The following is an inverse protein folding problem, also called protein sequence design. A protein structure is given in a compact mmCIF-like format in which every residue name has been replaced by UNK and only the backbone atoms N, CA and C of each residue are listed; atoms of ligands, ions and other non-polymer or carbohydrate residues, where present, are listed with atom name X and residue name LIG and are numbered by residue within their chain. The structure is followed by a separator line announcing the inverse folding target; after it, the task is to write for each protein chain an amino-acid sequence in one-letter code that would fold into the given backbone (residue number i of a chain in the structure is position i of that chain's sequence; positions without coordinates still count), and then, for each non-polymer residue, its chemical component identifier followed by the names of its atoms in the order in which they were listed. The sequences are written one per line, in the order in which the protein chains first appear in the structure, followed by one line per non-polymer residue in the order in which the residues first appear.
data_IF_449084762900
#
_entry.id   IF_449084762900
#
_cell.length_a   1.000
_cell.length_b   1.000
_cell.length_c   1.000
_cell.angle_alpha   90.00
_cell.angle_beta   90.00
_cell.angle_gamma   90.00
#
_symmetry.space_group_name_H-M   'P 1'
#
loop_
_entity.id
_entity.type
_entity.pdbx_description
1 polymer ?
#
# COMPACT_ATOMS: atom_id res chain seq x y z
N UNK A 1 -28.86 -10.49 66.95
CA UNK A 1 -29.54 -10.81 65.99
C UNK A 1 -29.02 -10.60 64.58
N UNK A 2 -29.08 -11.74 64.26
CA UNK A 2 -28.36 -11.85 62.74
C UNK A 2 -29.37 -11.79 61.71
N UNK A 3 -29.45 -10.36 60.86
CA UNK A 3 -30.69 -10.07 59.71
C UNK A 3 -29.47 -10.19 58.62
N UNK A 4 -29.59 -10.93 57.37
CA UNK A 4 -28.72 -11.40 56.25
C UNK A 4 -29.23 -10.15 55.14
N UNK A 5 -28.40 -9.48 54.74
CA UNK A 5 -28.67 -8.88 53.33
C UNK A 5 -28.99 -10.08 52.37
N UNK A 6 -30.31 -9.51 51.76
CA UNK A 6 -30.59 -10.29 50.33
C UNK A 6 -29.56 -9.91 49.25
N UNK A 7 -28.48 -10.66 48.77
CA UNK A 7 -28.15 -10.14 47.70
C UNK A 7 -29.17 -10.17 46.62
N UNK A 8 -29.18 -8.89 45.26
CA UNK A 8 -30.17 -9.10 44.28
C UNK A 8 -29.55 -10.32 43.32
N UNK A 9 -30.00 -10.96 42.94
CA UNK A 9 -30.30 -12.72 42.34
C UNK A 9 -30.91 -11.53 41.07
N UNK A 10 -30.06 -12.25 39.94
CA UNK A 10 -30.09 -11.01 38.41
C UNK A 10 -31.97 -11.75 38.13
N UNK A 11 -32.70 -11.16 37.54
CA UNK A 11 -34.44 -11.36 36.90
C UNK A 11 -34.16 -12.02 35.40
N UNK A 12 -33.58 -13.56 36.09
CA UNK A 12 -34.03 -14.21 34.78
C UNK A 12 -35.95 -14.53 33.82
N UNK A 13 -35.55 -13.44 32.99
CA UNK A 13 -37.32 -13.29 32.54
C UNK A 13 -37.36 -14.89 31.80
N UNK A 14 -38.51 -15.40 32.69
CA UNK A 14 -39.16 -16.78 32.38
C UNK A 14 -39.00 -17.45 30.26
N UNK A 15 -38.99 -18.29 30.84
CA UNK A 15 -39.17 -19.54 29.53
C UNK A 15 -40.01 -19.90 29.16
N UNK A 16 -40.79 -18.92 28.31
CA UNK A 16 -42.00 -19.28 27.50
C UNK A 16 -41.90 -21.19 27.49
N UNK A 17 -43.09 -21.70 27.02
CA UNK A 17 -42.89 -23.08 27.00
C UNK A 17 -42.47 -23.68 25.51
N UNK A 18 -41.69 -24.86 25.63
CA UNK A 18 -41.11 -25.44 24.34
C UNK A 18 -42.41 -25.75 23.56
N UNK A 19 -42.26 -25.68 22.07
CA UNK A 19 -42.71 -26.41 21.17
C UNK A 19 -41.75 -26.74 20.03
N UNK A 20 -41.46 -28.30 20.06
CA UNK A 20 -40.52 -29.03 19.35
C UNK A 20 -40.67 -28.81 17.57
N UNK A 21 -39.88 -28.06 16.91
CA UNK A 21 -40.07 -28.58 15.71
C UNK A 21 -38.29 -28.78 15.00
N UNK A 22 -38.00 -30.01 14.52
CA UNK A 22 -36.88 -29.77 13.91
C UNK A 22 -36.59 -28.91 12.43
N UNK A 23 -35.20 -28.25 12.61
CA UNK A 23 -34.64 -28.42 11.65
C UNK A 23 -35.19 -27.62 10.26
N UNK A 24 -34.79 -26.03 10.27
CA UNK A 24 -35.02 -25.24 9.09
C UNK A 24 -35.56 -23.75 9.45
N UNK A 25 -34.12 -22.61 10.00
CA UNK A 25 -34.37 -21.44 10.19
C UNK A 25 -35.62 -20.80 10.97
N UNK A 26 -34.88 -20.91 12.30
CA UNK A 26 -35.49 -20.86 13.57
C UNK A 26 -35.74 -18.96 12.75
N UNK A 27 -36.78 -18.24 13.56
CA UNK A 27 -36.83 -17.16 12.66
C UNK A 27 -37.49 -16.42 14.28
N UNK A 28 -37.34 -15.62 14.97
CA UNK A 28 -38.18 -14.86 16.07
C UNK A 28 -38.43 -13.19 15.23
N UNK A 29 -39.15 -12.56 16.38
CA UNK A 29 -39.26 -11.17 16.20
C UNK A 29 -38.78 -10.42 17.01
N UNK A 30 -38.39 -9.30 16.48
CA UNK A 30 -38.07 -8.24 17.05
C UNK A 30 -38.97 -7.11 16.82
N UNK A 31 -39.38 -6.56 18.21
CA UNK A 31 -41.08 -5.91 17.20
C UNK A 31 -41.45 -6.04 16.53
N UNK A 32 -41.87 -5.50 15.56
CA UNK A 32 -42.36 -5.78 14.29
C UNK A 32 -41.57 -6.47 12.66
N UNK A 33 -40.48 -6.53 13.19
CA UNK A 33 -39.35 -7.33 11.99
C UNK A 33 -38.93 -8.80 12.83
N UNK A 34 -38.83 -9.39 11.54
CA UNK A 34 -38.25 -11.10 11.69
C UNK A 34 -36.95 -10.98 11.67
N UNK A 35 -36.00 -11.85 12.71
CA UNK A 35 -34.58 -11.88 12.34
C UNK A 35 -34.05 -13.26 13.14
N UNK A 36 -33.16 -13.83 12.04
CA UNK A 36 -32.23 -15.02 12.34
C UNK A 36 -31.86 -14.97 14.13
N UNK A 37 -31.65 -15.58 14.65
CA UNK A 37 -31.05 -15.91 16.01
C UNK A 37 -29.91 -16.52 15.82
N UNK A 38 -29.49 -17.00 14.92
CA UNK A 38 -28.62 -17.99 15.04
C UNK A 38 -27.44 -16.55 14.65
N UNK A 39 -27.60 -15.28 13.59
CA UNK A 39 -26.95 -14.58 13.34
C UNK A 39 -26.95 -13.07 13.91
N UNK A 40 -27.99 -13.04 14.66
CA UNK A 40 -28.13 -11.09 15.12
C UNK A 40 -29.01 -11.67 16.75
N UNK A 41 -29.23 -10.38 17.05
CA UNK A 41 -30.03 -10.64 18.23
C UNK A 41 -30.69 -9.15 17.94
N UNK A 42 -32.13 -9.57 19.20
CA UNK A 42 -32.59 -8.13 19.12
C UNK A 42 -32.34 -7.56 20.33
N UNK A 43 -32.46 -6.51 20.72
CA UNK A 43 -32.16 -5.28 21.82
C UNK A 43 -32.75 -4.43 21.75
N UNK A 44 -33.51 -4.09 22.90
CA UNK A 44 -34.58 -2.82 23.19
C UNK A 44 -35.36 -2.54 21.78
N UNK A 45 -35.53 -3.24 20.88
CA UNK A 45 -36.35 -3.06 19.80
C UNK A 45 -35.86 -3.00 18.78
N UNK A 46 -34.15 -3.30 18.49
CA UNK A 46 -33.62 -3.06 17.56
C UNK A 46 -32.88 -4.91 17.25
N UNK A 47 -32.63 -4.80 16.03
CA UNK A 47 -31.85 -6.10 15.20
C UNK A 47 -30.54 -5.66 15.42
N UNK A 48 -29.58 -6.58 15.96
CA UNK A 48 -28.18 -6.02 16.23
C UNK A 48 -27.28 -7.35 15.69
N UNK A 49 -26.60 -7.12 15.00
CA UNK A 49 -25.17 -8.50 14.94
C UNK A 49 -25.00 -8.83 16.30
N UNK A 50 -24.38 -10.27 16.10
CA UNK A 50 -23.39 -10.94 17.44
C UNK A 50 -22.12 -9.58 17.14
N UNK A 51 -21.37 -9.42 18.31
CA UNK A 51 -20.09 -9.20 18.30
C UNK A 51 -18.84 -10.18 18.04
N UNK A 52 -18.57 -9.72 16.48
CA UNK A 52 -17.41 -10.31 16.07
C UNK A 52 -15.91 -10.45 17.09
N UNK A 53 -16.11 -11.23 17.64
CA UNK A 53 -14.27 -11.58 18.19
C UNK A 53 -14.57 -13.46 18.06
N UNK A 54 -13.08 -13.83 17.82
CA UNK A 54 -13.04 -15.14 17.56
C UNK A 54 -13.15 -15.76 18.58
N UNK A 55 -13.71 -16.73 19.00
CA UNK A 55 -13.41 -17.91 20.30
C UNK A 55 -14.64 -18.40 21.43
N UNK A 56 -15.55 -17.37 21.04
CA UNK A 56 -17.02 -17.77 21.99
C UNK A 56 -17.86 -17.14 21.61
N UNK A 57 -18.45 -18.21 20.61
CA UNK A 57 -19.73 -17.86 19.03
C UNK A 57 -20.92 -16.95 20.68
N UNK A 58 -21.24 -17.64 21.62
CA UNK A 58 -23.01 -17.23 22.72
C UNK A 58 -22.57 -16.50 23.74
N UNK A 59 -20.99 -15.55 23.95
CA UNK A 59 -21.18 -14.42 24.61
C UNK A 59 -21.78 -12.99 24.46
N UNK A 60 -22.59 -12.97 23.51
CA UNK A 60 -22.93 -11.72 23.05
C UNK A 60 -24.26 -11.56 23.76
N UNK A 61 -24.35 -10.11 24.28
CA UNK A 61 -25.44 -10.00 25.48
C UNK A 61 -26.01 -8.48 24.67
N UNK A 62 -27.45 -7.67 25.46
CA UNK A 62 -27.99 -6.58 25.21
C UNK A 62 -27.68 -5.43 25.97
N UNK A 63 -27.39 -4.26 25.53
CA UNK A 63 -27.04 -2.91 25.91
C UNK A 63 -27.93 -1.72 25.95
N UNK A 64 -28.79 -1.92 26.04
CA UNK A 64 -30.27 -1.21 25.56
C UNK A 64 -30.39 -1.60 24.24
N UNK A 65 -30.28 -0.56 23.20
CA UNK A 65 -30.37 -1.20 22.07
C UNK A 65 -29.48 -1.65 20.77
N UNK A 66 -27.88 -1.90 21.82
CA UNK A 66 -26.70 -2.43 21.30
C UNK A 66 -26.31 -3.67 22.00
N UNK A 67 -25.80 -4.57 20.70
CA UNK A 67 -25.64 -5.65 21.40
C UNK A 67 -23.46 -5.58 21.76
N UNK A 68 -23.19 -6.69 22.19
CA UNK A 68 -21.40 -6.24 23.01
C UNK A 68 -21.07 -7.11 23.14
N UNK A 69 -20.08 -7.50 23.57
CA UNK A 69 -19.21 -8.63 24.72
C UNK A 69 -19.17 -8.49 25.72
N UNK A 70 -19.60 -8.93 26.64
CA UNK A 70 -19.69 -9.02 27.86
C UNK A 70 -18.29 -9.21 28.48
N UNK A 71 -17.39 -9.96 27.72
CA UNK A 71 -16.05 -10.37 28.33
C UNK A 71 -15.11 -8.88 28.21
N UNK A 72 -15.67 -7.97 27.07
CA UNK A 72 -15.37 -6.70 27.18
C UNK A 72 -15.16 -5.17 27.26
N UNK A 73 -17.05 -5.21 27.68
CA UNK A 73 -17.34 -4.12 28.34
C UNK A 73 -18.45 -4.68 29.26
N UNK A 74 -18.86 -3.59 29.57
CA UNK A 74 -20.40 -3.53 30.81
C UNK A 74 -21.24 -2.94 29.99
N UNK A 75 -22.58 -3.30 30.67
CA UNK A 75 -23.95 -2.68 30.49
C UNK A 75 -24.43 -1.77 31.48
N UNK A 76 -24.36 -0.26 31.96
CA UNK A 76 -24.65 0.15 32.71
C UNK A 76 -25.99 0.89 32.26
N UNK A 77 -27.42 0.61 33.27
CA UNK A 77 -28.54 1.61 32.41
C UNK A 77 -28.36 1.31 31.01
N UNK A 78 -28.05 0.82 29.96
CA UNK A 78 -28.52 0.57 28.68
C UNK A 78 -27.50 1.19 28.17
N UNK A 79 -26.39 1.84 28.69
CA UNK A 79 -25.15 2.13 27.87
C UNK A 79 -23.92 1.52 28.50
N UNK A 80 -22.85 1.11 26.92
CA UNK A 80 -22.05 0.58 27.10
C UNK A 80 -20.27 1.16 27.82
N UNK A 81 -20.15 0.55 28.58
CA UNK A 81 -18.92 1.18 29.18
C UNK A 81 -17.66 0.21 29.51
N UNK A 82 -16.42 0.69 29.70
CA UNK A 82 -15.11 0.11 29.56
C UNK A 82 -15.17 -0.31 31.26
N UNK A 83 -14.31 -1.48 31.11
CA UNK A 83 -13.82 -2.27 31.79
C UNK A 83 -12.90 -1.08 33.19
N UNK A 84 -12.70 -1.39 34.03
CA UNK A 84 -11.61 -0.86 34.97
C UNK A 84 -10.97 -2.32 35.42
N UNK A 85 -9.85 -2.47 34.75
CA UNK A 85 -9.30 -3.73 35.29
C UNK A 85 -9.59 -5.23 35.06
N UNK A 86 -11.14 -5.31 34.67
CA UNK A 86 -11.59 -6.50 34.69
C UNK A 86 -12.86 -6.27 34.79
N UNK A 87 -13.93 -7.30 34.25
CA UNK A 87 -15.01 -7.49 35.01
C UNK A 87 -15.59 -7.60 36.13
N UNK A 88 -14.82 -8.56 36.67
CA UNK A 88 -14.33 -8.58 38.50
C UNK A 88 -14.37 -7.41 39.24
N UNK A 89 -13.92 -6.73 38.25
CA UNK A 89 -13.73 -5.68 39.60
C UNK A 89 -14.40 -3.92 39.30
N UNK A 90 -15.35 -4.20 37.80
CA UNK A 90 -16.22 -2.91 37.31
C UNK A 90 -17.49 -3.28 38.19
N UNK A 91 -18.43 -2.15 38.60
CA UNK A 91 -19.79 -1.99 38.88
C UNK A 91 -20.38 -0.76 38.06
N UNK A 92 -21.93 -1.03 38.16
CA UNK A 92 -21.88 0.49 37.37
C UNK A 92 -23.09 1.10 38.68
N UNK A 93 -22.90 2.34 38.52
CA UNK A 93 -23.73 3.37 39.43
C UNK A 93 -24.74 4.47 38.38
N UNK A 94 -25.75 3.82 38.62
CA UNK A 94 -26.36 4.28 37.05
C UNK A 94 -26.09 3.75 35.88
N UNK A 95 -25.47 4.88 34.69
CA UNK A 95 -25.32 4.53 33.36
C UNK A 95 -23.80 4.94 33.54
N UNK A 96 -23.17 5.05 34.63
CA UNK A 96 -21.84 4.86 34.72
C UNK A 96 -21.23 3.82 35.50
N UNK A 97 -19.76 3.04 34.63
CA UNK A 97 -18.98 2.49 35.50
C UNK A 97 -18.06 2.85 35.85
N UNK A 98 -17.70 2.14 37.48
CA UNK A 98 -16.94 2.81 38.28
C UNK A 98 -16.32 1.56 38.45
N UNK A 99 -14.72 1.38 39.26
CA UNK A 99 -14.19 0.51 40.26
C UNK A 99 -14.59 0.38 41.06
N UNK A 100 -15.39 -1.13 41.54
CA UNK A 100 -15.58 -0.93 42.55
C UNK A 100 -14.99 -1.42 44.13
N UNK A 101 -13.71 -1.38 43.77
CA UNK A 101 -12.40 -1.04 44.38
C UNK A 101 -11.87 -0.27 45.21
N UNK A 102 -12.33 0.86 44.78
CA UNK A 102 -12.32 2.04 45.31
C UNK A 102 -13.26 3.17 45.54
N UNK A 103 -14.71 2.74 45.23
CA UNK A 103 -16.13 3.41 44.74
C UNK A 103 -16.72 2.48 45.51
N UNK A 104 -17.99 2.88 45.95
CA UNK A 104 -19.31 2.31 46.12
C UNK A 104 -20.67 3.08 45.51
N UNK A 105 -21.32 2.51 45.39
CA UNK A 105 -22.84 3.13 44.70
C UNK A 105 -23.67 3.45 45.88
N UNK A 106 -24.18 4.71 46.07
CA UNK A 106 -25.10 4.80 47.04
C UNK A 106 -25.84 6.02 46.51
N UNK A 107 -27.14 5.13 46.69
CA UNK A 107 -28.42 5.77 46.03
C UNK A 107 -28.16 6.63 44.70
N UNK A 108 -27.48 6.23 43.93
CA UNK A 108 -27.21 6.56 42.56
C UNK A 108 -26.20 7.32 42.50
N UNK A 109 -25.29 7.72 43.40
CA UNK A 109 -24.47 8.40 43.56
C UNK A 109 -23.09 7.72 44.27
N UNK A 110 -21.50 8.11 43.27
CA UNK A 110 -20.70 7.41 43.80
C UNK A 110 -19.45 7.63 44.77
N UNK A 111 -19.94 7.24 45.34
CA UNK A 111 -18.76 7.52 46.75
C UNK A 111 -17.12 7.03 46.74
N UNK A 112 -16.66 7.70 47.81
CA UNK A 112 -15.20 7.23 47.30
C UNK A 112 -15.17 6.17 48.36
N UNK A 113 -14.48 5.37 48.01
CA UNK A 113 -14.22 4.33 49.51
C UNK A 113 -12.84 4.52 50.45
N UNK A 114 -12.28 5.73 49.89
CA UNK A 114 -10.78 6.08 49.98
C UNK A 114 -10.90 7.60 50.86
N UNK A 115 -10.01 7.89 51.45
CA UNK A 115 -9.92 9.14 52.29
C UNK A 115 -9.43 10.12 51.30
N UNK A 116 -9.92 10.65 50.51
CA UNK A 116 -10.44 11.25 49.31
C UNK A 116 -8.98 12.59 49.21
N UNK A 117 -8.91 13.66 50.77
CA UNK A 117 -8.12 14.22 51.06
C UNK A 117 -6.40 14.32 50.67
N UNK A 118 -6.46 12.95 50.71
CA UNK A 118 -4.83 12.57 50.82
C UNK A 118 -4.97 11.01 50.36
N UNK A 119 -5.61 10.23 49.56
CA UNK A 119 -5.38 9.13 49.12
C UNK A 119 -6.12 9.41 47.17
N UNK A 120 -5.42 8.87 46.38
CA UNK A 120 -6.24 8.53 45.11
C UNK A 120 -6.59 7.02 44.81
N UNK A 121 -7.37 6.64 43.89
CA UNK A 121 -7.35 5.26 43.47
C UNK A 121 -6.87 5.61 41.92
N UNK A 122 -4.93 4.35 42.17
CA UNK A 122 -5.06 4.27 41.52
C UNK A 122 -4.99 2.74 40.55
N UNK A 123 -5.50 2.67 39.20
CA UNK A 123 -6.37 1.13 38.98
C UNK A 123 -5.83 0.20 40.25
N UNK A 124 -7.26 1.02 40.72
CA UNK A 124 -8.09 0.11 41.71
C UNK A 124 -7.65 -0.21 43.26
N UNK A 125 -6.15 0.77 43.47
CA UNK A 125 -5.55 0.94 44.89
C UNK A 125 -6.06 1.99 45.28
N UNK A 126 -6.14 1.93 46.30
CA UNK A 126 -5.87 3.97 47.30
C UNK A 126 -4.73 3.86 47.61
N UNK A 127 -4.22 4.75 46.75
CA UNK A 127 -2.55 5.18 47.23
C UNK A 127 -2.92 6.85 47.78
N UNK A 128 -1.54 7.01 48.70
CA UNK A 128 -1.38 8.28 48.82
C UNK A 128 -0.96 9.23 47.88
N UNK A 129 -2.14 10.37 47.84
CA UNK A 129 -1.66 11.31 47.24
C UNK A 129 -0.47 12.39 47.26
N UNK A 130 0.09 12.30 46.75
CA UNK A 130 1.59 13.09 47.09
C UNK A 130 1.36 14.70 46.62
N UNK A 131 0.17 14.88 45.41
CA UNK A 131 0.03 16.43 45.59
C UNK A 131 -1.36 16.56 46.24
N UNK A 132 -2.41 15.87 46.52
CA UNK A 132 -3.66 15.57 46.92
C UNK A 132 -4.43 16.06 46.01
N UNK A 133 -5.46 16.96 45.44
CA UNK A 133 -6.19 16.89 44.52
C UNK A 133 -5.39 16.72 43.59
N UNK A 134 -4.37 17.40 42.85
CA UNK A 134 -3.78 17.30 41.92
C UNK A 134 -2.96 15.99 41.54
N UNK A 135 -2.77 15.34 42.02
CA UNK A 135 -2.43 13.64 42.11
C UNK A 135 -2.92 13.18 40.70
N UNK A 136 -2.17 12.39 40.23
CA UNK A 136 -2.05 11.68 38.96
C UNK A 136 -1.70 10.11 39.04
N UNK A 137 -2.65 9.27 37.94
CA UNK A 137 -1.91 7.97 38.11
C UNK A 137 -1.30 7.73 37.03
N UNK A 138 -0.22 6.76 37.47
CA UNK A 138 0.87 6.06 36.49
C UNK A 138 0.25 4.19 36.48
N UNK A 139 -0.48 3.99 35.83
CA UNK A 139 -1.04 2.24 35.96
C UNK A 139 -1.55 2.65 37.75
N UNK A 140 -1.21 1.79 38.31
CA UNK A 140 -1.44 1.53 40.65
C UNK A 140 -0.83 2.48 41.04
N UNK A 141 0.13 3.33 40.41
CA UNK A 141 1.21 3.91 41.09
C UNK A 141 1.02 5.38 40.79
N UNK A 142 0.19 6.13 42.04
CA UNK A 142 -0.02 7.67 42.50
C UNK A 142 1.13 8.59 42.26
N UNK A 143 1.57 10.02 41.60
CA UNK A 143 2.19 10.79 41.40
C UNK A 143 2.54 12.53 41.34
N UNK A 144 3.01 13.01 41.56
CA UNK A 144 2.52 14.07 41.42
C UNK A 144 3.25 14.80 40.41
N UNK A 145 2.29 15.35 39.46
CA UNK A 145 2.57 16.10 38.66
C UNK A 145 3.53 17.13 38.66
N UNK A 146 3.92 17.38 39.27
CA UNK A 146 5.08 18.70 39.15
C UNK A 146 6.07 17.88 39.47
N UNK A 147 6.31 16.95 40.00
CA UNK A 147 7.68 16.52 40.01
C UNK A 147 7.80 15.14 39.05
N UNK A 148 7.00 14.49 38.42
CA UNK A 148 6.91 13.49 37.61
C UNK A 148 5.84 13.39 36.20
N UNK A 149 6.09 12.75 35.45
CA UNK A 149 5.16 12.27 34.36
C UNK A 149 5.39 10.64 33.94
N UNK A 150 3.82 10.33 33.58
CA UNK A 150 3.63 8.72 33.26
C UNK A 150 3.63 8.98 31.52
N UNK A 151 4.55 8.48 31.46
CA UNK A 151 5.02 7.99 29.08
C UNK A 151 5.01 6.52 29.12
N UNK A 152 3.47 6.36 28.21
CA UNK A 152 3.15 4.90 27.68
C UNK A 152 3.43 3.99 28.97
N UNK A 153 3.07 4.51 30.30
CA UNK A 153 2.38 3.73 31.37
C UNK A 153 3.45 3.42 32.30
N UNK A 154 4.98 3.95 31.75
CA UNK A 154 5.86 4.09 32.30
C UNK A 154 6.04 5.12 33.38
N UNK A 155 6.46 5.21 34.86
CA UNK A 155 6.31 6.62 35.76
C UNK A 155 7.68 7.04 35.46
N UNK A 156 7.96 8.40 35.22
CA UNK A 156 9.67 9.03 35.20
C UNK A 156 9.42 10.36 35.70
N UNK A 157 10.63 10.71 35.96
CA UNK A 157 10.60 12.38 36.55
C UNK A 157 10.66 13.34 35.31
N UNK A 158 10.45 14.35 35.60
CA UNK A 158 9.64 15.58 34.64
C UNK A 158 12.15 16.07 34.41
N UNK A 159 12.41 15.88 33.26
CA UNK A 159 13.35 15.87 32.76
C UNK A 159 13.68 17.53 32.68
N UNK A 160 12.51 17.89 32.44
CA UNK A 160 12.94 19.61 31.54
C UNK A 160 11.52 20.05 32.67
N UNK A 161 11.15 19.54 33.77
CA UNK A 161 10.44 20.12 34.61
C UNK A 161 8.67 20.69 33.52
N UNK A 162 8.60 21.87 33.68
CA UNK A 162 7.20 22.18 32.94
C UNK A 162 7.19 22.21 31.22
N UNK A 163 8.97 21.70 30.68
CA UNK A 163 8.84 21.38 29.47
C UNK A 163 9.35 19.85 29.17
N UNK A 164 8.77 19.11 30.07
CA UNK A 164 8.84 17.80 30.16
C UNK A 164 7.67 17.37 28.80
N UNK A 165 7.96 16.49 27.89
CA UNK A 165 7.29 15.52 27.00
C UNK A 165 7.31 13.88 26.99
N UNK A 166 7.00 13.48 26.49
CA UNK A 166 6.86 12.25 26.16
C UNK A 166 7.41 11.56 25.02
N UNK A 167 8.17 10.42 24.97
CA UNK A 167 8.67 9.88 23.95
C UNK A 167 8.89 7.95 24.43
N UNK A 168 7.96 7.69 23.72
CA UNK A 168 7.76 6.09 24.28
C UNK A 168 7.41 5.67 25.45
N UNK A 169 8.33 5.46 26.39
CA UNK A 169 8.04 5.04 27.97
C UNK A 169 9.19 6.06 28.59
N UNK A 170 9.53 7.16 27.92
CA UNK A 170 10.49 8.06 28.38
C UNK A 170 10.34 9.60 28.45
N UNK A 171 10.57 9.95 29.13
CA UNK A 171 10.50 11.61 29.71
C UNK A 171 11.74 12.45 28.72
N UNK A 172 11.45 13.72 28.17
CA UNK A 172 13.05 14.40 27.74
C UNK A 172 12.42 15.47 27.58
N UNK A 173 13.35 16.73 27.66
CA UNK A 173 13.44 18.04 28.15
C UNK A 173 13.13 18.75 26.52
N UNK A 174 11.82 19.07 26.17
CA UNK A 174 11.50 19.51 24.60
C UNK A 174 12.15 21.10 24.23
N UNK A 175 13.06 21.61 25.66
CA UNK A 175 14.17 22.88 24.96
C UNK A 175 15.73 22.56 24.18
N UNK A 176 15.82 21.09 24.50
CA UNK A 176 17.21 20.43 24.08
C UNK A 176 17.03 19.18 23.39
N UNK A 177 15.40 18.32 23.92
CA UNK A 177 15.57 16.87 23.16
C UNK A 177 14.33 17.00 22.18
N UNK A 178 14.56 16.01 21.17
CA UNK A 178 13.11 15.98 20.48
C UNK A 178 13.01 14.07 20.58
N UNK A 179 11.73 13.83 19.94
CA UNK A 179 11.53 12.63 20.14
C UNK A 179 10.97 11.89 18.20
N UNK A 180 12.12 11.18 17.74
CA UNK A 180 12.19 10.85 16.61
C UNK A 180 11.78 9.09 16.62
N UNK A 181 10.70 8.42 16.23
CA UNK A 181 9.94 7.14 16.09
C UNK A 181 10.79 6.60 17.79
N UNK A 182 9.95 7.58 18.34
CA UNK A 182 10.16 6.59 19.90
C UNK A 182 11.22 6.58 20.50
N UNK A 183 12.52 7.28 19.70
CA UNK A 183 13.80 7.78 20.68
C UNK A 183 14.22 9.03 20.58
N UNK A 184 14.58 9.17 21.87
CA UNK A 184 14.75 10.66 22.54
C UNK A 184 16.37 11.11 21.82
N UNK A 185 16.35 12.09 21.34
CA UNK A 185 17.27 12.58 20.35
C UNK A 185 17.69 13.83 20.53
N UNK A 186 19.28 14.50 20.43
CA UNK A 186 19.58 15.36 20.37
C UNK A 186 19.06 16.64 19.47
N UNK A 187 18.69 17.64 19.76
CA UNK A 187 17.94 19.01 18.99
C UNK A 187 16.59 19.19 19.82
N UNK A 188 16.91 20.57 20.04
CA UNK A 188 15.93 21.37 20.93
C UNK A 188 16.19 23.02 20.60
N UNK A 189 14.30 23.51 20.47
CA UNK A 189 14.47 25.12 20.48
C UNK A 189 12.86 24.90 19.22
N UNK A 190 11.94 24.24 19.85
CA UNK A 190 10.79 23.92 18.99
C UNK A 190 10.63 24.42 17.54
N UNK A 191 11.89 23.77 16.98
CA UNK A 191 12.22 23.58 15.77
C UNK A 191 12.20 22.44 14.82
N UNK A 192 12.24 21.58 15.63
CA UNK A 192 12.90 20.17 15.13
C UNK A 192 11.99 19.39 14.38
N UNK A 193 12.68 18.65 13.22
CA UNK A 193 11.74 17.80 12.83
C UNK A 193 12.44 16.60 12.47
N UNK A 194 12.01 15.29 12.18
CA UNK A 194 12.84 14.08 11.88
C UNK A 194 13.05 13.61 10.68
N UNK A 195 14.42 13.04 10.81
CA UNK A 195 14.75 12.59 9.58
C UNK A 195 15.28 10.83 9.98
N UNK A 196 14.80 10.08 9.80
CA UNK A 196 14.51 9.28 10.66
C UNK A 196 15.21 9.26 11.81
N UNK A 197 15.82 8.46 12.56
CA UNK A 197 16.09 8.95 14.56
C UNK A 197 17.25 10.04 14.41
N UNK A 198 17.23 11.16 13.55
CA UNK A 198 17.71 13.02 13.79
C UNK A 198 16.80 13.40 13.89
N UNK A 199 16.78 14.50 14.89
CA UNK A 199 16.32 15.55 14.71
C UNK A 199 16.78 16.42 13.82
N UNK A 200 16.59 17.85 13.54
CA UNK A 200 17.05 18.18 12.30
C UNK A 200 15.81 19.89 12.34
N UNK A 201 16.47 20.74 12.04
CA UNK A 201 16.27 22.43 11.61
C UNK A 201 15.26 22.43 10.50
N UNK A 202 13.90 22.41 10.26
CA UNK A 202 13.80 22.41 9.04
C UNK A 202 13.51 23.32 8.15
N UNK A 203 14.09 24.84 9.21
CA UNK A 203 14.17 26.50 8.82
C UNK A 203 15.73 26.24 7.61
N UNK A 204 16.44 25.47 8.53
CA UNK A 204 18.24 25.62 7.95
C UNK A 204 18.72 24.19 6.97
N UNK A 205 17.85 23.24 7.36
CA UNK A 205 18.43 22.23 6.79
C UNK A 205 16.78 21.08 6.49
N UNK A 206 17.20 20.15 5.71
CA UNK A 206 16.19 18.91 4.97
C UNK A 206 16.54 17.75 4.98
N UNK A 207 15.73 16.92 4.99
CA UNK A 207 15.46 15.30 5.20
C UNK A 207 15.50 14.68 3.59
N UNK A 208 17.10 14.15 3.35
CA UNK A 208 16.76 13.82 1.84
C UNK A 208 17.23 12.01 2.18
N UNK A 209 16.39 11.22 0.78
CA UNK A 209 16.90 10.04 0.96
C UNK A 209 16.59 9.21 1.89
N UNK A 210 16.55 8.23 2.43
CA UNK A 210 16.51 6.80 4.04
C UNK A 210 17.03 7.73 5.25
N UNK A 211 17.05 8.90 5.38
CA UNK A 211 17.27 9.63 6.67
C UNK A 211 18.32 10.79 6.45
N UNK A 212 19.32 11.11 5.58
CA UNK A 212 19.95 12.02 5.18
C UNK A 212 19.83 13.81 5.78
N UNK A 213 20.35 14.02 6.88
CA UNK A 213 19.98 15.57 7.39
C UNK A 213 20.92 16.14 6.36
N UNK A 214 20.59 17.46 5.36
CA UNK A 214 21.51 18.12 5.30
C UNK A 214 21.19 19.77 5.00
N UNK A 215 22.08 21.04 5.07
CA UNK A 215 21.90 22.51 5.17
C UNK A 215 21.01 22.65 3.87
N UNK A 216 20.02 23.56 4.20
CA UNK A 216 19.46 24.09 2.64
C UNK A 216 20.22 25.02 2.38
N UNK A 217 20.36 24.90 0.88
CA UNK A 217 21.10 25.80 -0.32
C UNK A 217 20.44 26.82 -0.63
N UNK A 218 19.01 26.82 -0.98
CA UNK A 218 18.16 27.72 -1.22
C UNK A 218 16.80 28.01 0.00
N UNK A 219 16.85 28.02 1.13
CA UNK A 219 15.59 28.34 2.03
C UNK A 219 14.76 27.03 1.58
N UNK A 220 13.27 27.56 2.10
CA UNK A 220 12.26 27.11 1.43
C UNK A 220 12.12 26.56 -0.02
N UNK A 221 12.90 26.59 -1.17
CA UNK A 221 12.85 26.31 -2.31
C UNK A 221 13.81 25.13 -2.71
N UNK A 222 14.65 24.68 -2.03
CA UNK A 222 15.71 23.80 -1.42
C UNK A 222 14.78 22.29 -1.96
N UNK A 223 15.66 21.12 -2.89
CA UNK A 223 15.39 20.03 -3.02
C UNK A 223 16.24 19.22 -2.94
N UNK A 224 15.60 18.02 -2.72
CA UNK A 224 16.97 16.72 -2.74
C UNK A 224 17.32 15.86 -3.79
N UNK A 225 18.07 16.04 -3.56
CA UNK A 225 19.27 14.84 -5.37
C UNK A 225 19.93 13.91 -4.14
N UNK A 226 19.30 12.76 -4.74
CA UNK A 226 19.94 11.97 -3.27
C UNK A 226 20.09 12.08 -2.03
N UNK A 227 21.59 12.10 -1.76
CA UNK A 227 21.69 12.53 -0.21
C UNK A 227 22.05 13.85 -0.45
N UNK A 228 22.21 14.58 -1.52
CA UNK A 228 22.87 16.29 -1.62
C UNK A 228 21.39 16.84 -2.18
N UNK A 229 21.16 18.31 -1.47
CA UNK A 229 20.40 19.15 -1.51
C UNK A 229 20.84 20.30 -2.64
N UNK A 230 19.42 21.04 -3.33
CA UNK A 230 20.39 21.64 -4.49
C UNK A 230 19.01 22.81 -4.72
N UNK A 231 19.12 23.96 -5.04
CA UNK A 231 18.09 24.92 -5.63
C UNK A 231 17.70 24.77 -7.29
N UNK A 232 16.65 24.64 -7.16
CA UNK A 232 16.23 24.20 -8.75
C UNK A 232 15.90 25.35 -9.68
N UNK A 233 16.36 26.48 -9.26
CA UNK A 233 16.40 27.53 -10.26
C UNK A 233 17.92 27.85 -10.94
N UNK A 234 18.73 27.21 -10.10
CA UNK A 234 20.14 26.95 -10.68
C UNK A 234 20.37 25.89 -11.01
N UNK A 235 19.84 24.47 -10.40
CA UNK A 235 20.23 23.11 -10.73
C UNK A 235 19.36 22.34 -11.34
N UNK A 236 19.58 21.03 -11.97
CA UNK A 236 18.52 20.03 -12.06
C UNK A 236 18.90 18.66 -11.23
N UNK A 237 18.29 17.54 -11.11
CA UNK A 237 18.85 16.68 -10.16
C UNK A 237 18.35 15.65 -11.52
N UNK A 238 19.85 14.72 -11.90
CA UNK A 238 19.87 14.04 -12.65
C UNK A 238 20.37 12.28 -12.01
N UNK A 239 19.25 11.49 -11.87
CA UNK A 239 20.08 10.36 -11.07
C UNK A 239 20.68 10.26 -9.47
N UNK A 240 20.84 11.21 -9.18
CA UNK A 240 20.82 11.81 -7.52
C UNK A 240 22.08 12.45 -7.70
N UNK A 241 22.75 12.60 -9.16
CA UNK A 241 23.55 14.07 -9.43
C UNK A 241 23.23 15.49 -9.73
N UNK A 242 23.18 16.25 -8.88
CA UNK A 242 23.36 17.77 -9.04
C UNK A 242 23.82 18.08 -10.37
N UNK A 243 22.99 18.53 -11.33
CA UNK A 243 24.21 19.32 -12.20
C UNK A 243 24.08 20.95 -12.61
N UNK A 244 24.21 21.66 -13.18
CA UNK A 244 24.17 23.48 -13.24
C UNK A 244 23.02 23.57 -14.10
N UNK A 245 22.40 24.11 -14.01
CA UNK A 245 21.23 24.37 -14.89
C UNK A 245 21.45 25.70 -15.53
N UNK A 246 21.03 26.07 -16.87
CA UNK A 246 21.51 26.50 -17.72
C UNK A 246 19.80 27.29 -18.22
N UNK A 247 19.21 28.74 -17.49
CA UNK A 247 17.87 29.43 -17.16
C UNK A 247 17.67 29.40 -18.26
N UNK A 248 18.77 29.64 -19.67
CA UNK A 248 18.01 29.85 -21.44
C UNK A 248 17.66 28.53 -21.92
N UNK A 249 18.36 27.65 -21.53
CA UNK A 249 18.59 25.87 -22.11
C UNK A 249 17.30 24.94 -20.98
N UNK A 250 16.16 24.43 -21.69
CA UNK A 250 15.48 23.71 -21.53
C UNK A 250 15.96 22.42 -21.36
N UNK A 251 17.04 22.36 -20.22
CA UNK A 251 17.93 20.88 -19.85
C UNK A 251 17.17 19.50 -19.73
N UNK A 252 17.67 18.50 -19.86
CA UNK A 252 17.03 17.22 -19.59
C UNK A 252 17.90 16.45 -18.85
N UNK A 253 17.51 15.42 -17.83
CA UNK A 253 18.19 14.03 -17.70
C UNK A 253 18.74 13.03 -18.67
N UNK A 254 19.79 12.52 -18.55
CA UNK A 254 20.40 11.42 -19.38
C UNK A 254 20.81 10.54 -18.52
N UNK A 255 20.86 9.67 -17.72
CA UNK A 255 21.21 8.59 -16.29
C UNK A 255 21.74 10.16 -16.00
N UNK A 256 23.05 10.17 -15.19
CA UNK A 256 23.82 11.04 -14.13
C UNK A 256 24.24 12.54 -15.30
N UNK A 257 23.83 12.72 -16.60
CA UNK A 257 23.95 13.73 -17.28
C UNK A 257 22.42 14.74 -17.65
N UNK A 258 22.88 15.88 -17.58
CA UNK A 258 22.09 16.80 -17.89
C UNK A 258 22.30 17.14 -19.57
N UNK A 259 21.27 17.11 -20.32
CA UNK A 259 21.59 17.83 -21.86
C UNK A 259 20.51 18.29 -22.11
N UNK A 260 20.85 19.55 -23.19
CA UNK A 260 20.05 20.12 -24.04
C UNK A 260 19.04 19.39 -25.20
N UNK A 261 17.92 18.97 -25.33
CA UNK A 261 17.10 18.07 -26.29
C UNK A 261 17.26 18.38 -28.25
N UNK A 262 16.76 20.12 -27.49
CA UNK A 262 17.26 20.93 -29.36
C UNK A 262 18.75 20.69 -29.74
N UNK A 263 19.75 20.05 -29.59
CA UNK A 263 20.85 19.82 -30.06
C UNK A 263 21.20 18.32 -29.44
N UNK A 264 21.27 17.72 -28.38
CA UNK A 264 21.37 16.29 -27.87
C UNK A 264 20.05 15.40 -28.06
N UNK A 265 20.57 14.19 -27.65
CA UNK A 265 19.17 13.05 -27.34
C UNK A 265 19.96 12.07 -26.62
N UNK A 266 19.12 11.21 -25.81
CA UNK A 266 19.76 11.03 -24.99
C UNK A 266 19.29 9.16 -25.42
N UNK A 267 20.17 8.00 -25.01
CA UNK A 267 20.37 6.60 -25.99
C UNK A 267 21.01 6.10 -24.89
N UNK A 268 19.97 5.27 -23.85
CA UNK A 268 20.67 4.30 -22.97
C UNK A 268 21.57 5.23 -21.91
N UNK A 269 21.05 6.31 -21.29
CA UNK A 269 21.51 6.62 -19.95
C UNK A 269 23.12 7.72 -21.05
N UNK A 270 23.14 7.55 -22.26
CA UNK A 270 24.62 8.24 -23.01
C UNK A 270 24.13 9.62 -23.62
N UNK A 271 24.53 10.86 -23.56
CA UNK A 271 24.18 11.94 -24.33
C UNK A 271 25.13 11.93 -25.58
N UNK A 272 24.49 11.60 -27.02
CA UNK A 272 24.16 12.18 -27.96
C UNK A 272 24.21 13.47 -28.52
N UNK A 273 25.22 14.05 -29.12
CA UNK A 273 24.80 15.26 -30.14
C UNK A 273 23.40 14.42 -31.25
N UNK A 274 22.96 15.86 -31.67
CA UNK A 274 21.67 15.74 -32.76
C UNK A 274 22.57 15.52 -34.67
N UNK A 275 22.29 15.04 -35.27
CA UNK A 275 22.66 15.17 -36.55
C UNK A 275 22.63 16.62 -37.41
N UNK A 276 22.94 17.63 -37.86
CA UNK A 276 22.18 19.04 -38.14
C UNK A 276 21.76 18.66 -39.78
N UNK A 277 20.44 18.64 -39.80
CA UNK A 277 19.68 19.02 -41.21
C UNK A 277 18.29 18.40 -41.44
N UNK A 278 17.50 17.97 -42.01
CA UNK A 278 15.95 17.48 -41.75
C UNK A 278 15.51 16.89 -41.30
N UNK A 279 16.80 15.57 -41.04
CA UNK A 279 16.61 14.04 -40.92
C UNK A 279 16.52 13.75 -39.71
N UNK A 280 15.46 12.85 -39.42
CA UNK A 280 15.99 12.71 -37.83
C UNK A 280 16.82 11.98 -37.01
N UNK A 281 17.28 12.01 -35.94
CA UNK A 281 18.54 11.83 -35.35
C UNK A 281 17.82 10.70 -34.08
N UNK A 282 17.62 9.51 -33.76
CA UNK A 282 17.13 8.35 -33.43
C UNK A 282 18.42 7.17 -32.51
N UNK A 283 17.66 6.75 -31.66
CA UNK A 283 18.56 5.66 -30.79
C UNK A 283 18.51 4.75 -31.05
N UNK A 284 19.77 3.72 -31.30
CA UNK A 284 19.55 2.27 -31.12
C UNK A 284 21.18 1.89 -30.53
N UNK A 285 20.18 1.15 -29.36
CA UNK A 285 20.88 1.09 -28.12
C UNK A 285 21.45 2.51 -26.98
N UNK A 286 22.92 2.59 -27.07
CA UNK A 286 23.58 3.63 -26.29
C UNK A 286 23.80 4.52 -27.58
N UNK A 287 23.63 3.98 -29.26
CA UNK A 287 24.15 5.13 -30.05
C UNK A 287 23.19 5.79 -30.62
N UNK A 288 23.57 7.12 -31.20
CA UNK A 288 22.91 7.91 -32.35
C UNK A 288 22.65 7.35 -33.84
N UNK A 289 21.73 7.33 -34.20
CA UNK A 289 22.25 7.10 -35.81
C UNK A 289 20.87 8.37 -36.67
N UNK A 290 21.38 8.62 -37.71
CA UNK A 290 20.63 9.08 -38.69
C UNK A 290 19.40 8.77 -38.99
N UNK A 291 18.50 8.54 -39.65
CA UNK A 291 17.20 7.62 -40.00
C UNK A 291 17.35 8.19 -41.48
N UNK A 292 17.98 8.84 -42.42
CA UNK A 292 18.03 8.69 -43.83
C UNK A 292 19.40 7.88 -44.05
N UNK A 293 20.90 7.97 -43.48
CA UNK A 293 21.37 7.03 -43.48
C UNK A 293 21.29 5.38 -42.96
N UNK A 294 20.44 4.99 -42.26
CA UNK A 294 20.55 3.78 -41.36
C UNK A 294 19.30 3.68 -40.46
N UNK A 295 19.81 2.54 -39.99
CA UNK A 295 17.78 1.60 -39.72
C UNK A 295 18.48 1.06 -38.24
N UNK A 296 18.00 0.98 -36.96
CA UNK A 296 17.90 0.27 -36.03
C UNK A 296 17.47 -1.27 -36.15
N UNK A 297 18.34 -2.69 -35.99
CA UNK A 297 18.28 -3.80 -36.16
C UNK A 297 18.80 -4.33 -34.76
N UNK A 298 18.43 -5.44 -34.53
CA UNK A 298 19.48 -6.37 -33.52
C UNK A 298 20.31 -6.17 -33.68
N UNK A 299 21.13 -6.33 -34.35
CA UNK A 299 22.62 -6.29 -34.36
C UNK A 299 23.09 -4.83 -34.23
N UNK A 300 22.34 -3.86 -33.93
CA UNK A 300 22.99 -2.16 -33.87
C UNK A 300 22.23 -1.60 -34.98
N UNK A 301 22.95 -0.58 -35.34
CA UNK A 301 22.79 0.52 -36.51
C UNK A 301 23.25 -0.26 -37.67
N UNK A 302 22.64 -0.21 -38.73
CA UNK A 302 23.21 -0.84 -39.88
C UNK A 302 22.48 0.32 -41.45
N UNK A 303 23.97 0.91 -41.90
CA UNK A 303 23.66 1.36 -42.94
C UNK A 303 22.83 1.46 -44.44
N UNK A 304 21.92 2.09 -44.65
CA UNK A 304 20.93 1.63 -45.63
C UNK A 304 21.95 1.54 -47.24
N UNK A 305 21.36 0.77 -47.94
CA UNK A 305 22.03 0.27 -49.39
C UNK A 305 21.68 1.14 -50.62
N UNK A 306 20.18 1.46 -50.47
CA UNK A 306 19.65 1.91 -51.63
C UNK A 306 18.13 2.56 -51.06
N UNK A 307 18.28 4.24 -51.35
CA UNK A 307 17.06 5.59 -51.07
C UNK A 307 16.69 4.84 -50.39
N UNK A 308 15.27 5.78 -50.12
CA UNK A 308 14.47 6.03 -48.81
C UNK A 308 13.47 4.96 -48.62
N UNK A 309 13.76 4.04 -49.49
CA UNK A 309 12.73 2.71 -49.16
C UNK A 309 13.04 1.25 -48.81
N UNK A 310 14.29 1.64 -47.83
CA UNK A 310 15.29 0.27 -48.17
C UNK A 310 15.29 0.54 -46.34
N UNK A 311 14.00 0.06 -45.93
CA UNK A 311 13.71 0.20 -44.41
C UNK A 311 13.79 -0.62 -43.46
N UNK A 312 13.71 -2.24 -43.74
CA UNK A 312 13.93 -3.07 -42.82
C UNK A 312 15.18 -3.99 -42.85
N UNK A 313 14.58 -4.41 -41.47
CA UNK A 313 16.02 -5.42 -41.39
C UNK A 313 15.51 -6.94 -41.05
N UNK A 314 16.51 -7.60 -41.74
CA UNK A 314 16.64 -8.88 -41.95
C UNK A 314 17.69 -9.44 -41.83
N UNK A 315 18.24 -9.79 -40.31
CA UNK A 315 19.14 -10.32 -39.16
C UNK A 315 20.35 -9.16 -39.41
N UNK A 316 21.30 -9.39 -40.07
CA UNK A 316 22.49 -8.20 -39.91
C UNK A 316 22.35 -7.49 -41.17
N UNK A 317 21.50 -7.74 -42.28
CA UNK A 317 21.35 -6.58 -43.41
C UNK A 317 19.94 -5.69 -43.39
N UNK A 318 20.44 -5.02 -44.26
CA UNK A 318 18.97 -4.07 -44.65
C UNK A 318 18.19 -4.49 -46.21
N UNK A 319 17.02 -4.81 -46.63
CA UNK A 319 16.16 -4.90 -47.57
C UNK A 319 15.31 -4.00 -48.27
N UNK A 320 15.23 -4.09 -49.40
CA UNK A 320 14.19 -2.73 -49.87
C UNK A 320 12.57 -3.92 -49.87
N UNK A 321 11.89 -3.16 -48.85
CA UNK A 321 10.47 -3.36 -48.78
C UNK A 321 9.39 -4.09 -50.09
N UNK A 322 10.00 -3.23 -51.09
CA UNK A 322 9.14 -2.72 -51.90
C UNK A 322 9.34 -4.18 -52.99
N UNK A 323 10.40 -4.40 -52.80
CA UNK A 323 11.52 -5.36 -54.20
C UNK A 323 11.54 -7.08 -53.69
N UNK A 324 11.64 -7.19 -52.12
CA UNK A 324 12.23 -8.01 -51.40
C UNK A 324 11.28 -8.02 -50.02
N UNK A 325 11.75 -9.50 -49.60
CA UNK A 325 10.96 -9.94 -48.52
C UNK A 325 11.69 -10.89 -47.31
N UNK A 326 11.93 -10.26 -46.18
CA UNK A 326 12.84 -11.04 -45.16
C UNK A 326 12.12 -12.62 -45.09
N UNK A 327 13.08 -13.41 -45.07
CA UNK A 327 12.42 -14.75 -44.18
C UNK A 327 13.37 -15.84 -43.70
N UNK A 328 13.39 -15.76 -42.54
CA UNK A 328 14.56 -16.62 -41.47
C UNK A 328 16.06 -16.13 -41.73
N UNK A 329 15.39 -14.35 -41.54
CA UNK A 329 16.98 -13.78 -42.13
C UNK A 329 17.59 -13.76 -43.09
N UNK A 330 17.00 -14.24 -43.97
CA UNK A 330 17.38 -14.29 -45.82
C UNK A 330 16.86 -13.30 -46.27
N UNK A 331 17.32 -12.47 -47.25
CA UNK A 331 16.80 -11.56 -48.10
C UNK A 331 16.56 -12.29 -49.07
N UNK A 332 15.47 -12.43 -49.56
CA UNK A 332 14.19 -13.06 -50.84
C UNK A 332 13.83 -12.01 -51.98
N UNK A 333 13.82 -12.21 -53.25
CA UNK A 333 13.20 -11.55 -54.02
C UNK A 333 11.45 -11.79 -53.58
N UNK A 334 10.95 -11.01 -54.50
CA UNK A 334 9.40 -10.30 -54.14
C UNK A 334 9.20 -11.36 -55.57
N UNK A 335 8.36 -12.24 -55.37
CA UNK A 335 7.77 -13.15 -56.22
C UNK A 335 6.36 -12.44 -56.92
N UNK A 336 5.71 -11.42 -56.06
CA UNK A 336 4.52 -10.87 -56.10
C UNK A 336 4.41 -9.79 -55.59
N UNK A 337 2.91 -9.34 -54.76
CA UNK A 337 3.18 -8.20 -53.74
C UNK A 337 2.87 -8.78 -52.91
N UNK A 338 1.74 -9.96 -52.60
CA UNK A 338 1.86 -10.71 -51.48
C UNK A 338 2.48 -11.58 -50.98
N UNK A 339 3.69 -11.57 -50.95
CA UNK A 339 4.36 -12.98 -50.83
C UNK A 339 5.03 -13.15 -49.60
N UNK A 340 4.98 -13.88 -49.42
CA UNK A 340 4.70 -14.69 -47.74
C UNK A 340 6.08 -15.54 -48.05
N UNK A 341 6.33 -15.79 -46.92
CA UNK A 341 7.56 -17.32 -46.23
C UNK A 341 7.38 -18.20 -45.72
N UNK A 342 8.40 -19.17 -46.52
CA UNK A 342 8.03 -20.94 -46.14
C UNK A 342 9.34 -20.92 -45.84
N UNK A 343 9.90 -21.02 -44.34
CA UNK A 343 11.28 -21.38 -43.77
C UNK A 343 11.96 -20.12 -44.69
N UNK A 344 12.84 -20.12 -45.18
CA UNK A 344 14.18 -18.99 -45.91
C UNK A 344 13.94 -18.58 -47.46
N UNK A 345 12.78 -19.19 -47.65
CA UNK A 345 11.79 -19.03 -49.06
C UNK A 345 10.75 -17.60 -49.15
N UNK A 346 10.92 -16.87 -50.25
CA UNK A 346 9.31 -16.25 -50.60
C UNK A 346 8.86 -17.23 -51.48
N UNK A 347 7.87 -16.95 -51.11
CA UNK A 347 6.94 -17.45 -52.20
C UNK A 347 5.54 -16.67 -52.30
N UNK A 348 4.64 -16.90 -53.91
CA UNK A 348 3.33 -16.06 -53.88
C UNK A 348 2.19 -17.20 -53.37
N UNK A 349 1.40 -16.80 -52.41
CA UNK A 349 0.57 -17.28 -52.13
C UNK A 349 -0.63 -17.89 -52.73
N UNK A 350 -0.74 -17.24 -54.20
CA UNK A 350 -1.93 -17.78 -54.90
C UNK A 350 -1.12 -18.80 -55.88
N UNK A 351 0.48 -19.14 -55.84
CA UNK A 351 0.22 -20.49 -57.02
C UNK A 351 1.14 -21.59 -55.56
N UNK A 352 1.49 -21.14 -54.33
CA UNK A 352 2.03 -22.51 -53.43
C UNK A 352 1.76 -22.06 -52.05
N UNK A 353 1.97 -23.16 -51.65
CA UNK A 353 1.40 -23.25 -49.84
C UNK A 353 2.60 -23.30 -49.08
N UNK A 354 2.98 -23.19 -48.03
CA UNK A 354 4.12 -23.59 -47.12
C UNK A 354 3.40 -24.58 -46.03
N UNK A 355 3.74 -25.96 -45.99
CA UNK A 355 3.36 -26.97 -45.06
C UNK A 355 4.55 -27.74 -44.29
N UNK A 356 4.51 -27.19 -43.45
CA UNK A 356 5.42 -27.72 -42.24
C UNK A 356 6.94 -27.10 -42.83
N UNK A 357 7.18 -26.41 -42.55
CA UNK A 357 8.26 -25.52 -43.78
C UNK A 357 8.84 -25.99 -44.68
N UNK A 358 7.81 -26.60 -45.80
CA UNK A 358 8.12 -27.27 -46.73
C UNK A 358 6.95 -26.53 -47.82
N UNK A 359 7.71 -25.92 -49.09
CA UNK A 359 6.99 -25.32 -50.24
C UNK A 359 6.05 -26.25 -51.05
N UNK A 360 5.04 -26.30 -50.96
CA UNK A 360 4.01 -27.34 -51.66
C UNK A 360 3.02 -26.02 -52.45
N UNK A 361 3.37 -26.79 -54.09
CA UNK A 361 2.15 -26.13 -54.67
C UNK A 361 0.62 -26.27 -54.78
N UNK A 362 0.22 -25.34 -54.72
CA UNK A 362 -1.33 -24.90 -55.08
C UNK A 362 -2.19 -26.04 -56.27
N UNK A 363 -2.06 -27.19 -55.82
CA UNK A 363 -2.21 -28.52 -57.00
C UNK A 363 -4.06 -28.30 -56.85
N UNK A 364 -4.86 -27.76 -55.90
CA UNK A 364 -6.42 -27.55 -55.84
C UNK A 364 -6.52 -26.03 -55.45
N UNK A 365 -5.09 -25.49 -56.44
CA UNK A 365 -6.28 -23.75 -56.57
C UNK A 365 -6.19 -22.93 -54.46
N UNK A 366 -7.38 -22.24 -54.04
CA UNK A 366 -7.59 -22.04 -53.19
C UNK A 366 -7.83 -22.98 -51.97
N UNK A 367 -8.25 -24.41 -52.56
CA UNK A 367 -8.65 -25.06 -51.95
C UNK A 367 -7.52 -26.01 -51.49
N UNK A 368 -6.38 -25.60 -52.10
CA UNK A 368 -4.89 -26.57 -50.96
C UNK A 368 -4.39 -26.11 -49.82
N UNK A 369 -5.08 -27.30 -48.82
CA UNK A 369 -4.33 -26.94 -47.17
C UNK A 369 -3.51 -28.00 -46.91
N UNK A 370 -2.92 -27.84 -45.99
CA UNK A 370 -1.85 -28.49 -45.50
C UNK A 370 -2.16 -29.47 -44.15
N UNK A 371 -1.31 -30.70 -44.30
CA UNK A 371 -1.74 -31.76 -43.84
C UNK A 371 -0.14 -32.06 -42.94
N UNK A 372 0.40 -31.83 -42.02
CA UNK A 372 1.88 -31.72 -42.47
C UNK A 372 2.76 -31.23 -43.31
N UNK A 373 3.87 -31.89 -43.52
CA UNK A 373 4.12 -31.68 -45.16
C UNK A 373 3.04 -31.79 -46.36
N UNK A 374 1.84 -32.95 -46.08
CA UNK A 374 1.23 -33.06 -47.35
C UNK A 374 0.19 -32.30 -47.63
N UNK A 375 0.01 -32.07 -48.73
CA UNK A 375 -1.07 -30.94 -49.47
C UNK A 375 -2.29 -31.80 -49.64
N UNK A 376 -3.67 -30.79 -49.56
CA UNK A 376 -4.49 -32.35 -49.88
C UNK A 376 -5.99 -31.38 -49.77
N UNK A 377 -6.77 -31.73 -50.29
CA UNK A 377 -8.14 -30.38 -50.80
C UNK A 377 -9.27 -31.35 -49.59
N UNK A 378 -9.80 -29.72 -49.15
CA UNK A 378 -11.04 -30.19 -47.89
C UNK A 378 -12.10 -31.00 -48.91
N UNK A 379 -12.12 -30.69 -50.22
CA UNK A 379 -13.50 -31.59 -50.39
C UNK A 379 -13.75 -32.53 -50.73
N UNK A 380 -12.71 -33.67 -50.72
CA UNK A 380 -12.25 -34.79 -50.85
C UNK A 380 -11.59 -35.58 -49.59
N UNK A 381 -11.00 -34.88 -49.09
CA UNK A 381 -10.04 -35.41 -48.13
C UNK A 381 -9.98 -34.20 -46.47
N UNK A 382 -10.39 -34.72 -45.13
CA UNK A 382 -9.55 -34.09 -43.89
C UNK A 382 -8.32 -34.44 -43.38
N UNK A 383 -7.69 -33.62 -42.67
CA UNK A 383 -6.21 -33.60 -41.92
C UNK A 383 -6.49 -34.08 -40.21
N UNK A 384 -6.65 -35.21 -39.60
CA UNK A 384 -6.85 -35.59 -38.60
C UNK A 384 -5.92 -35.79 -37.76
N UNK A 385 -5.17 -34.93 -37.14
CA UNK A 385 -3.65 -34.86 -36.00
C UNK A 385 -2.84 -34.58 -37.43
N UNK A 386 -2.02 -35.85 -37.50
CA UNK A 386 -0.94 -35.85 -38.54
C UNK A 386 -1.49 -36.49 -40.02
N UNK A 387 -2.51 -37.47 -39.84
CA UNK A 387 -3.05 -38.55 -40.89
C UNK A 387 -4.18 -37.12 -41.55
N UNK A 388 -3.72 -37.93 -42.93
CA UNK A 388 -4.85 -37.26 -43.88
C UNK A 388 -5.80 -38.80 -44.24
N UNK A 389 -6.66 -38.18 -44.18
CA UNK A 389 -8.32 -39.20 -44.26
C UNK A 389 -8.88 -38.73 -45.63
N UNK A 390 -9.04 -39.61 -46.43
CA UNK A 390 -10.52 -39.38 -47.77
C UNK A 390 -11.76 -39.61 -47.23
N UNK A 391 -12.38 -38.39 -47.65
CA UNK A 391 -13.92 -38.35 -47.69
C UNK A 391 -14.46 -39.26 -48.22
N UNK A 392 -15.60 -40.03 -48.06
CA UNK A 392 -16.15 -40.81 -48.82
C UNK A 392 -17.28 -40.30 -49.74
#
# INVERSE_FOLDING_TARGET
MKLSAHAFRPVFPERGSNVNTSTGDRTECCCRESYDPEKSICCDSEIQPFSNYTGYLNTTMCCGKKSYNPALKICCNGQLRNFFGGPSTTACCKDEAYDKRCYTCVMGQLRKDFNYPTQICCNGVAQYAPAGKHSCCCGATAFSPNTHICCNGALGWRKGGEFSSCCGYQSFDQRYEACCNNVVVQGGGGYDSCCGNVAYNPRTQICCGKNTVITRQANEHTCCCGSSSFNPEKSICCSGYVRPRDPKKRLQCCGIYSFNPKREICCEDTVQQRYKGKHATLCCGNQRYNTYESVCCESGVINKKYTPDDDCCCGPKTYNIKKQVCCNGKVNHKCGDYDLCCNNLSYDPNISICCNEELKPRSYGNMTLCCETEIFNPSSSICCGDKLIDKY
#
